data_IF_172475174086
#
_entry.id   IF_172475174086
#
_cell.length_a   1.000
_cell.length_b   1.000
_cell.length_c   1.000
_cell.angle_alpha   90.00
_cell.angle_beta   90.00
_cell.angle_gamma   90.00
#
_symmetry.space_group_name_H-M   'P 1'
#
loop_
_entity.id
_entity.type
_entity.pdbx_description
1 polymer ?
#
# COMPACT_ATOMS: atom_id res chain seq x y z
N UNK A 1 24.94 -14.92 0.79
CA UNK A 1 25.53 -13.90 1.40
C UNK A 1 24.23 -13.05 1.02
N UNK A 2 23.35 -13.39 2.12
CA UNK A 2 21.88 -12.36 2.00
C UNK A 2 22.33 -11.15 2.60
N UNK A 3 22.24 -10.25 1.59
CA UNK A 3 22.21 -8.84 2.40
C UNK A 3 21.50 -8.62 3.42
N UNK A 4 22.04 -8.57 4.61
CA UNK A 4 20.59 -8.60 5.71
C UNK A 4 20.16 -7.20 5.95
N UNK A 5 19.64 -6.18 5.18
CA UNK A 5 19.00 -4.62 5.11
C UNK A 5 17.71 -5.37 4.49
N UNK A 6 16.90 -5.05 5.56
CA UNK A 6 15.62 -4.78 5.73
C UNK A 6 14.96 -4.51 4.50
N UNK A 7 14.32 -4.52 3.72
CA UNK A 7 13.93 -4.10 2.40
C UNK A 7 13.00 -2.96 3.14
N UNK A 8 13.11 -1.61 1.64
CA UNK A 8 11.99 -0.55 2.13
C UNK A 8 10.97 -0.97 0.94
N UNK A 9 9.86 -0.94 1.54
CA UNK A 9 8.68 -1.21 0.05
C UNK A 9 8.13 -0.03 0.01
N UNK A 10 8.01 0.96 -0.79
CA UNK A 10 7.07 1.85 -1.66
C UNK A 10 6.32 1.19 -2.14
N UNK A 11 4.83 1.61 -1.48
CA UNK A 11 3.43 1.62 -1.91
C UNK A 11 2.83 2.63 -2.37
N UNK A 12 1.96 2.08 -3.71
CA UNK A 12 1.67 2.88 -4.78
C UNK A 12 -0.06 2.62 -4.43
N UNK A 13 -0.33 3.82 -5.07
CA UNK A 13 -1.98 3.65 -4.65
C UNK A 13 -2.85 2.40 -5.15
N UNK A 14 -1.93 1.77 -6.05
CA UNK A 14 -3.28 1.02 -6.54
C UNK A 14 -2.68 -0.54 -5.99
N UNK A 15 -1.61 -0.76 -5.10
CA UNK A 15 -1.23 -1.53 -4.10
C UNK A 15 -2.21 -1.38 -3.00
N UNK A 16 -2.57 -0.05 -2.58
CA UNK A 16 -3.53 0.14 -1.25
C UNK A 16 -4.91 -0.30 -1.88
N UNK A 17 -5.13 -0.14 -2.89
CA UNK A 17 -6.52 0.37 -3.42
C UNK A 17 -6.92 -1.25 -4.01
N UNK A 18 -6.26 -2.04 -4.74
CA UNK A 18 -6.21 -3.08 -4.91
C UNK A 18 -6.84 -4.51 -4.07
N UNK A 19 -6.09 -4.74 -2.84
CA UNK A 19 -6.19 -5.41 -1.96
C UNK A 19 -7.69 -5.00 -1.02
N UNK A 20 -8.25 -3.97 -1.24
CA UNK A 20 -9.20 -3.62 -0.16
C UNK A 20 -10.87 -4.07 -1.38
N UNK A 21 -10.49 -3.98 -2.61
CA UNK A 21 -11.67 -4.55 -3.88
C UNK A 21 -11.78 -6.10 -3.66
N UNK A 22 -10.27 -6.65 -3.08
CA UNK A 22 -10.03 -7.89 -3.48
C UNK A 22 -10.45 -8.73 -1.61
N UNK A 23 -11.08 -7.75 -1.14
CA UNK A 23 -10.66 -8.30 0.75
C UNK A 23 -9.64 -9.07 0.85
N UNK A 24 -8.09 -8.50 0.32
CA UNK A 24 -7.14 -9.17 1.03
C UNK A 24 -6.42 -8.60 1.73
N UNK A 25 -6.07 -8.65 3.20
CA UNK A 25 -5.28 -7.83 4.05
C UNK A 25 -3.79 -7.58 3.67
N UNK A 26 -3.38 -6.98 3.29
CA UNK A 26 -2.14 -6.62 2.57
C UNK A 26 -1.30 -6.75 3.24
N UNK A 27 -0.94 -5.92 4.71
CA UNK A 27 -0.11 -6.14 5.68
C UNK A 27 0.50 -7.67 6.11
N UNK A 28 -0.59 -8.32 6.03
CA UNK A 28 -0.61 -9.90 6.93
C UNK A 28 -0.26 -10.82 5.11
N UNK A 29 -0.37 -9.98 4.21
CA UNK A 29 0.44 -11.10 3.00
C UNK A 29 2.15 -9.99 2.73
N UNK A 30 2.01 -9.00 3.27
CA UNK A 30 3.73 -8.53 2.98
C UNK A 30 4.30 -9.18 3.91
N UNK A 31 3.85 -9.55 5.56
CA UNK A 31 4.00 -10.45 6.58
C UNK A 31 4.55 -11.65 6.16
N UNK A 32 3.68 -12.36 5.73
CA UNK A 32 4.10 -13.50 4.68
C UNK A 32 4.83 -14.08 3.90
N UNK A 33 4.98 -12.50 2.78
CA UNK A 33 6.61 -13.13 1.86
C UNK A 33 7.47 -12.27 1.98
N UNK A 34 7.67 -11.21 2.85
CA UNK A 34 9.13 -10.89 2.80
C UNK A 34 9.38 -10.92 4.67
N UNK A 35 8.99 -11.39 5.63
CA UNK A 35 9.05 -11.46 6.84
C UNK A 35 9.28 -9.97 7.70
N UNK A 36 9.99 -9.12 7.11
CA UNK A 36 10.81 -8.13 7.79
C UNK A 36 10.91 -7.01 6.54
N UNK A 37 10.37 -5.60 7.06
CA UNK A 37 10.43 -4.66 5.73
C UNK A 37 10.01 -3.25 6.37
N UNK A 38 10.35 -2.54 5.88
CA UNK A 38 9.65 -1.12 6.24
C UNK A 38 9.01 -0.77 5.05
N UNK A 39 7.52 -0.27 5.36
CA UNK A 39 6.48 0.06 4.43
C UNK A 39 6.60 1.56 4.78
N UNK A 40 6.66 2.11 3.07
CA UNK A 40 6.53 3.79 3.07
C UNK A 40 5.26 3.79 2.20
N UNK A 41 4.58 4.60 2.23
CA UNK A 41 3.94 5.45 1.29
C UNK A 41 4.56 7.11 0.93
N UNK A 42 4.79 6.92 -0.38
CA UNK A 42 5.10 8.58 -0.66
C UNK A 42 3.97 9.76 -0.49
N UNK A 43 4.37 10.83 -0.13
CA UNK A 43 3.63 11.84 -0.52
C UNK A 43 2.55 12.15 -1.53
N UNK A 44 2.87 11.74 -2.71
CA UNK A 44 2.72 11.85 -4.35
C UNK A 44 1.30 10.76 -3.69
N UNK A 45 1.32 9.45 -4.04
CA UNK A 45 0.37 8.81 -3.26
C UNK A 45 -0.34 9.31 -2.16
N UNK A 46 0.09 9.65 -1.01
CA UNK A 46 -0.89 10.42 0.14
C UNK A 46 -2.02 11.39 -0.71
N UNK A 47 -1.43 11.93 -1.67
CA UNK A 47 -2.01 13.29 -2.36
C UNK A 47 -3.64 12.68 -3.31
N UNK A 48 -3.13 11.49 -3.75
CA UNK A 48 -4.23 10.70 -4.77
C UNK A 48 -5.14 10.48 -4.09
N UNK A 49 -4.62 8.99 -3.15
CA UNK A 49 -6.06 8.73 -2.34
C UNK A 49 -6.50 9.87 -1.38
N UNK A 50 -6.04 10.77 -0.90
CA UNK A 50 -6.88 12.19 -0.65
C UNK A 50 -8.08 12.63 -1.57
N UNK A 51 -7.17 12.69 -2.49
CA UNK A 51 -8.19 13.50 -4.05
C UNK A 51 -9.10 12.17 -4.71
N UNK A 52 -8.97 11.08 -4.58
CA UNK A 52 -9.94 10.10 -4.10
C UNK A 52 -10.70 10.10 -3.65
N UNK A 53 -10.85 9.74 -2.24
CA UNK A 53 -11.24 9.73 -1.18
C UNK A 53 -12.81 11.22 -1.33
N UNK A 54 -11.94 12.24 -1.93
CA UNK A 54 -12.97 13.50 -1.90
C UNK A 54 -14.05 13.24 -3.25
N UNK A 55 -13.36 12.53 -3.63
CA UNK A 55 -14.13 12.19 -5.66
C UNK A 55 -15.22 11.23 -5.47
N UNK A 56 -14.85 10.42 -4.76
CA UNK A 56 -15.71 8.94 -4.43
C UNK A 56 -16.89 9.35 -3.86
N UNK A 57 -17.24 10.57 -3.32
CA UNK A 57 -18.68 11.43 -2.60
C UNK A 57 -19.88 12.01 -3.74
N UNK A 58 -19.60 11.52 -4.59
CA UNK A 58 -20.59 11.81 -5.56
C UNK A 58 -21.54 10.77 -6.20
N UNK A 59 -22.48 10.21 -5.18
CA UNK A 59 -23.20 9.07 -5.49
C UNK A 59 -24.75 9.89 -6.33
N UNK A 60 -24.97 9.48 -7.39
CA UNK A 60 -25.83 10.54 -8.20
C UNK A 60 -26.84 10.25 -8.06
#
# INVERSE_FOLDING_TARGET
MTDTSTPVVALDTSALMAPVEANIRLFEELDRLLGTYEAVVPAAVRSELDGLASGAGTAA
#
